data_IF_770913977064
#
_entry.id   IF_770913977064
#
_cell.length_a   1.000
_cell.length_b   1.000
_cell.length_c   1.000
_cell.angle_alpha   90.00
_cell.angle_beta   90.00
_cell.angle_gamma   90.00
#
_symmetry.space_group_name_H-M   'P 1'
#
loop_
_entity.id
_entity.type
_entity.pdbx_description
1 polymer ?
#
# COMPACT_ATOMS: atom_id res chain seq x y z
N UNK A 1 8.49 -8.83 -20.94
CA UNK A 1 8.05 -10.11 -21.07
C UNK A 1 6.41 -9.90 -19.94
N UNK A 2 5.34 -10.45 -20.78
CA UNK A 2 4.40 -9.75 -20.32
C UNK A 2 3.91 -10.99 -18.95
N UNK A 3 3.53 -10.19 -18.38
CA UNK A 3 2.78 -11.63 -16.61
C UNK A 3 0.99 -11.60 -16.51
N UNK A 4 0.58 -12.52 -15.89
CA UNK A 4 -1.27 -12.80 -15.75
C UNK A 4 -0.86 -11.40 -14.77
N UNK A 5 -2.19 -10.75 -14.86
CA UNK A 5 -2.79 -9.53 -14.07
C UNK A 5 -2.91 -10.56 -12.83
N UNK A 6 -3.57 -11.27 -13.01
CA UNK A 6 -4.41 -12.10 -11.53
C UNK A 6 -3.29 -12.30 -10.65
N UNK A 7 -2.28 -13.09 -11.03
CA UNK A 7 -1.44 -13.09 -10.04
C UNK A 7 -1.03 -12.04 -9.69
N UNK A 8 -0.36 -10.80 -10.37
CA UNK A 8 0.27 -9.52 -9.96
C UNK A 8 -0.71 -9.21 -8.59
N UNK A 9 -1.85 -8.98 -9.29
CA UNK A 9 -2.76 -8.28 -8.07
C UNK A 9 -2.97 -9.14 -7.10
N UNK A 10 -2.77 -10.67 -7.30
CA UNK A 10 -3.35 -11.08 -5.86
C UNK A 10 -2.16 -11.06 -4.68
N UNK A 11 -0.76 -10.63 -5.61
CA UNK A 11 0.38 -10.35 -4.88
C UNK A 11 0.56 -8.99 -3.93
N UNK A 12 0.10 -8.21 -4.76
CA UNK A 12 -0.69 -6.77 -4.18
C UNK A 12 -1.46 -6.75 -3.36
N UNK A 13 -2.35 -7.20 -3.57
CA UNK A 13 -3.33 -7.61 -2.32
C UNK A 13 -2.78 -7.91 -1.05
N UNK A 14 -2.10 -9.34 -1.07
CA UNK A 14 -1.67 -9.68 0.23
C UNK A 14 -0.83 -8.45 0.64
N UNK A 15 0.66 -8.32 -0.11
CA UNK A 15 1.15 -7.45 0.50
C UNK A 15 0.46 -6.01 1.22
N UNK A 16 -0.74 -5.50 0.74
CA UNK A 16 -1.03 -4.48 1.20
C UNK A 16 -1.96 -4.69 2.06
N UNK A 17 -3.04 -5.56 2.47
CA UNK A 17 -3.59 -5.95 3.58
C UNK A 17 -3.03 -6.51 4.46
N UNK A 18 -2.21 -7.33 4.34
CA UNK A 18 -1.36 -7.86 5.48
C UNK A 18 -0.45 -6.77 5.96
N UNK A 19 0.57 -5.94 5.16
CA UNK A 19 1.06 -4.84 5.88
C UNK A 19 0.32 -3.74 6.62
N UNK A 20 -0.60 -3.38 5.82
CA UNK A 20 -2.13 -2.10 6.69
C UNK A 20 -2.69 -2.69 7.60
N UNK A 21 -2.69 -4.17 7.27
CA UNK A 21 -3.42 -4.54 8.80
C UNK A 21 -2.20 -5.06 9.79
N UNK A 22 -0.99 -4.78 9.43
CA UNK A 22 -0.05 -5.39 10.80
C UNK A 22 0.18 -3.61 11.22
N UNK A 23 0.11 -2.90 10.36
CA UNK A 23 0.74 -0.86 11.07
C UNK A 23 -0.70 -0.79 11.52
N UNK A 24 -2.29 -1.29 11.26
CA UNK A 24 -3.56 -1.05 12.03
C UNK A 24 -3.11 -1.66 13.38
N UNK A 25 -2.81 -2.93 13.62
CA UNK A 25 -2.56 -3.75 14.36
C UNK A 25 -1.45 -2.98 15.81
N UNK A 26 -0.28 -2.10 14.79
CA UNK A 26 0.26 -1.43 16.03
C UNK A 26 -0.21 -0.45 16.18
N UNK A 27 -0.77 0.18 15.42
CA UNK A 27 -1.28 1.59 16.18
C UNK A 27 -2.40 1.47 16.89
N UNK A 28 -3.34 0.40 16.90
CA UNK A 28 -4.29 0.27 17.92
C UNK A 28 -3.18 0.04 19.11
N UNK A 29 -2.99 -1.04 19.26
CA UNK A 29 -2.07 -1.76 20.49
C UNK A 29 -1.14 -0.43 20.93
N UNK A 30 -0.56 0.64 20.20
CA UNK A 30 0.40 1.41 20.57
C UNK A 30 -1.17 2.65 21.28
N UNK A 31 -1.90 2.81 20.83
CA UNK A 31 -3.26 3.55 21.58
C UNK A 31 -3.56 2.60 22.58
N UNK A 32 -4.04 1.59 22.99
CA UNK A 32 -4.27 0.96 24.42
C UNK A 32 -3.17 0.95 25.48
N UNK A 33 -2.15 0.92 25.02
CA UNK A 33 -0.72 1.37 25.78
C UNK A 33 -0.53 2.59 26.14
N UNK A 34 -1.37 3.32 25.63
CA UNK A 34 -1.68 4.77 25.97
C UNK A 34 -0.03 5.89 25.41
N UNK A 35 0.57 5.48 24.38
CA UNK A 35 1.97 5.55 23.84
C UNK A 35 1.77 7.03 23.03
N UNK A 36 0.58 7.20 22.79
CA UNK A 36 0.25 8.93 22.37
C UNK A 36 -0.39 9.56 22.98
N UNK A 37 -0.75 9.52 23.91
CA UNK A 37 -1.23 10.59 25.33
C UNK A 37 -2.91 11.26 24.48
N UNK A 38 -2.74 12.52 24.60
CA UNK A 38 -3.79 13.49 23.51
C UNK A 38 -3.37 13.42 22.30
N UNK A 39 -2.62 13.03 21.88
CA UNK A 39 -1.77 12.80 20.21
C UNK A 39 -2.42 11.81 19.56
N UNK A 40 -3.24 11.28 20.24
CA UNK A 40 -3.72 10.09 19.43
C UNK A 40 -4.59 10.56 18.24
N UNK A 41 -5.49 11.13 18.42
CA UNK A 41 -6.24 11.64 16.94
C UNK A 41 -5.31 12.24 16.10
N UNK A 42 -4.32 13.16 16.73
CA UNK A 42 -3.11 13.37 15.45
C UNK A 42 -2.51 12.66 14.21
N UNK A 43 -2.02 11.34 15.35
CA UNK A 43 -1.40 10.09 14.79
C UNK A 43 -2.33 9.38 13.78
N UNK A 44 -3.13 8.95 14.10
CA UNK A 44 -4.39 8.53 13.33
C UNK A 44 -4.80 9.36 12.44
N UNK A 45 -4.55 10.40 12.21
CA UNK A 45 -5.14 11.57 11.02
C UNK A 45 -3.83 11.18 10.27
N UNK A 46 -2.32 11.52 10.29
CA UNK A 46 -0.91 11.19 9.69
C UNK A 46 -0.95 9.97 9.35
N UNK A 47 -1.41 9.04 10.12
CA UNK A 47 -1.21 7.25 9.34
C UNK A 47 -2.28 6.92 8.94
N UNK A 48 -3.39 6.93 8.84
CA UNK A 48 -4.54 6.66 8.17
C UNK A 48 -3.87 6.90 6.53
N UNK A 49 -4.19 7.96 6.47
CA UNK A 49 -3.53 8.50 4.63
C UNK A 49 -2.55 7.93 3.89
N UNK A 50 -1.98 7.18 4.66
CA UNK A 50 -0.70 6.65 4.32
C UNK A 50 -0.65 5.09 3.80
N UNK A 51 -1.98 4.26 4.12
CA UNK A 51 -2.31 3.41 3.56
C UNK A 51 -3.84 2.98 2.91
N UNK A 52 -4.77 4.11 4.06
CA UNK A 52 -6.25 3.87 3.20
C UNK A 52 -6.70 3.67 1.65
N UNK A 53 -6.26 4.98 1.05
CA UNK A 53 -6.25 5.68 -0.41
C UNK A 53 -5.97 3.70 -1.49
N UNK A 54 -4.59 3.18 -0.36
CA UNK A 54 -4.14 2.34 -1.56
C UNK A 54 -4.86 1.44 -1.49
N UNK A 55 -5.60 0.54 -0.21
CA UNK A 55 -6.68 -0.68 0.35
C UNK A 55 -7.17 -0.34 -0.45
N UNK A 56 -8.24 0.93 -0.60
CA UNK A 56 -9.63 1.56 -1.63
C UNK A 56 -9.31 1.32 -3.31
N UNK A 57 -7.90 1.58 -3.39
CA UNK A 57 -7.89 1.49 -4.68
C UNK A 57 -7.45 -0.16 -5.71
N UNK A 58 -6.87 -1.08 -4.62
CA UNK A 58 -6.98 -2.67 -4.57
C UNK A 58 -8.18 -3.34 -5.00
N UNK A 59 -9.17 -2.56 -3.41
CA UNK A 59 -10.70 -3.06 -3.70
C UNK A 59 -11.33 -2.89 -4.90
N UNK A 60 -11.04 -1.48 -4.86
CA UNK A 60 -11.91 -1.34 -6.18
C UNK A 60 -11.49 -1.99 -7.75
N UNK A 61 -9.95 -2.11 -7.65
CA UNK A 61 -9.68 -3.41 -8.86
C UNK A 61 -10.38 -4.69 -8.44
N UNK A 62 -10.41 -4.96 -7.74
CA UNK A 62 -11.13 -6.49 -7.02
C UNK A 62 -12.66 -6.30 -7.61
N UNK A 63 -13.35 -5.11 -6.97
CA UNK A 63 -14.79 -5.11 -7.77
C UNK A 63 -14.48 -5.10 -9.18
N UNK A 64 -13.63 -4.40 -9.93
CA UNK A 64 -13.61 -4.08 -11.22
C UNK A 64 -13.28 -5.57 -11.84
N UNK A 65 -13.10 -6.23 -11.04
CA UNK A 65 -12.26 -7.67 -11.89
C UNK A 65 -13.45 -8.36 -11.95
N UNK A 66 -14.04 -8.67 -10.76
CA UNK A 66 -15.51 -9.36 -10.20
C UNK A 66 -16.71 -9.26 -10.95
N UNK A 67 -16.57 -7.68 -11.30
CA UNK A 67 -17.91 -7.06 -12.63
C UNK A 67 -17.67 -7.31 -13.98
N UNK A 68 -16.36 -7.73 -13.96
CA UNK A 68 -16.21 -7.88 -15.54
C UNK A 68 -16.42 -8.73 -15.90
N UNK A 69 -17.67 -8.71 -17.40
CA UNK A 69 -17.99 -10.22 -18.28
C UNK A 69 -17.09 -10.85 -19.30
N UNK A 70 -15.70 -10.46 -18.83
CA UNK A 70 -14.83 -10.54 -19.80
C UNK A 70 -14.62 -12.39 -19.88
N UNK A 71 -14.65 -12.61 -20.87
CA UNK A 71 -14.03 -14.27 -21.26
C UNK A 71 -13.53 -14.29 -20.31
N UNK A 72 -13.62 -15.84 -19.34
CA UNK A 72 -12.69 -16.83 -19.00
C UNK A 72 -11.47 -16.80 -19.51
N UNK A 73 -11.11 -16.67 -20.82
CA UNK A 73 -9.88 -17.72 -21.26
C UNK A 73 -9.45 -15.91 -21.95
N UNK A 74 -9.77 -14.70 -21.71
CA UNK A 74 -8.98 -13.40 -22.27
C UNK A 74 -8.01 -13.55 -21.20
N UNK A 75 -6.27 -13.76 -21.60
CA UNK A 75 -5.48 -13.68 -20.76
C UNK A 75 -5.24 -12.40 -20.45
N UNK A 76 -5.71 -11.71 -19.38
CA UNK A 76 -5.18 -9.85 -19.37
C UNK A 76 -3.92 -10.21 -19.05
N UNK A 77 -2.87 -9.28 -19.63
CA UNK A 77 -1.40 -9.10 -19.59
C UNK A 77 -1.03 -7.80 -19.57
N UNK A 78 0.11 -7.65 -17.83
CA UNK A 78 0.91 -6.37 -17.70
C UNK A 78 1.97 -6.12 -18.15
N UNK A 79 2.95 -5.16 -18.23
CA UNK A 79 4.08 -5.29 -18.01
C UNK A 79 4.78 -5.68 -16.94
N UNK A 80 5.93 -7.20 -16.95
CA UNK A 80 6.40 -7.34 -16.24
C UNK A 80 7.21 -6.06 -15.35
N UNK A 81 7.49 -5.09 -15.84
CA UNK A 81 8.34 -3.52 -15.53
C UNK A 81 7.41 -3.21 -14.37
N UNK A 82 6.21 -3.03 -14.81
CA UNK A 82 5.54 -1.79 -14.32
C UNK A 82 5.16 -2.62 -12.86
N UNK A 83 4.96 -3.87 -13.00
CA UNK A 83 4.65 -4.91 -11.82
C UNK A 83 5.78 -4.95 -10.55
N UNK A 84 6.84 -4.99 -11.59
CA UNK A 84 8.05 -5.00 -10.53
C UNK A 84 8.09 -4.07 -9.76
N UNK A 85 8.51 -2.67 -10.41
CA UNK A 85 8.15 -1.25 -9.75
C UNK A 85 7.20 -1.12 -8.42
N UNK A 86 5.92 -1.41 -8.75
CA UNK A 86 4.89 -1.77 -7.91
C UNK A 86 4.98 -2.71 -6.54
N UNK A 87 5.51 -3.29 -7.00
CA UNK A 87 5.67 -4.65 -5.93
C UNK A 87 6.83 -4.05 -4.97
N UNK A 88 7.94 -3.92 -5.57
CA UNK A 88 9.40 -2.93 -4.93
C UNK A 88 8.94 -1.93 -4.59
N UNK A 89 7.99 -0.97 -4.50
CA UNK A 89 7.64 0.58 -4.41
C UNK A 89 6.80 0.29 -3.05
N UNK A 90 5.92 -0.65 -3.48
CA UNK A 90 4.83 -1.27 -2.24
C UNK A 90 5.41 -1.90 -0.91
N UNK A 91 6.55 -2.79 -1.42
CA UNK A 91 7.04 -3.48 -0.01
C UNK A 91 7.85 -2.50 0.92
N UNK A 92 9.04 -1.70 0.14
CA UNK A 92 9.63 -0.92 0.60
C UNK A 92 8.90 0.51 1.31
N UNK A 93 8.06 0.91 1.17
CA UNK A 93 7.04 2.02 1.86
C UNK A 93 6.37 1.07 2.71
N UNK A 94 5.68 -0.21 2.96
CA UNK A 94 5.22 -0.47 4.27
C UNK A 94 6.02 -0.82 4.77
N UNK A 95 7.66 -1.55 4.36
CA UNK A 95 8.38 -1.85 5.72
C UNK A 95 9.26 -0.12 6.24
N UNK A 96 9.14 0.63 5.57
CA UNK A 96 9.63 2.26 6.16
C UNK A 96 8.47 2.71 6.80
N UNK A 97 7.02 2.25 6.71
CA UNK A 97 6.12 2.38 7.78
C UNK A 97 6.64 2.08 9.14
N UNK A 98 6.71 0.75 9.19
CA UNK A 98 6.66 -0.01 9.97
C UNK A 98 8.12 0.13 10.59
N UNK A 99 9.21 -0.16 10.22
CA UNK A 99 10.13 0.85 10.82
C UNK A 99 10.40 1.85 11.56
N UNK A 100 9.64 2.85 11.14
CA UNK A 100 9.68 3.89 11.86
C UNK A 100 8.72 3.79 13.12
N UNK A 101 7.99 3.04 13.16
CA UNK A 101 7.26 2.97 14.45
C UNK A 101 7.68 1.87 15.54
N UNK A 102 8.64 0.90 14.91
CA UNK A 102 9.31 -0.10 15.55
C UNK A 102 10.35 0.65 16.08
N UNK A 103 11.66 1.64 15.43
CA UNK A 103 12.47 2.24 15.77
C UNK A 103 11.94 3.74 17.00
N UNK A 104 10.52 4.05 16.87
CA UNK A 104 10.39 4.78 17.98
C UNK A 104 10.97 5.03 19.25
N UNK A 105 11.55 3.46 19.65
CA UNK A 105 11.51 3.60 20.90
C UNK A 105 12.72 3.24 21.64
N UNK A 106 13.70 3.18 19.85
CA UNK A 106 15.19 3.96 20.25
C UNK A 106 15.67 5.46 20.13
N UNK A 107 13.97 6.19 19.35
CA UNK A 107 14.54 7.48 18.97
C UNK A 107 14.78 8.67 20.02
N UNK A 108 15.03 9.87 20.02
CA UNK A 108 15.25 10.59 21.25
C UNK A 108 13.93 11.49 21.25
N UNK A 109 12.87 11.52 20.18
CA UNK A 109 11.80 12.52 19.63
C UNK A 109 10.78 11.47 20.70
N UNK A 110 9.48 12.23 20.82
CA UNK A 110 8.43 11.26 20.94
C UNK A 110 7.68 10.50 20.23
N UNK A 111 7.19 9.91 20.23
CA UNK A 111 6.78 9.03 18.87
C UNK A 111 5.96 9.68 18.24
N UNK A 112 4.40 10.69 18.83
CA UNK A 112 4.25 11.59 18.02
C UNK A 112 4.80 12.19 16.83
N UNK A 113 6.15 13.02 17.61
CA UNK A 113 6.74 13.92 16.85
C UNK A 113 7.60 13.33 15.68
N UNK A 114 8.12 12.20 15.56
CA UNK A 114 8.94 10.99 14.82
C UNK A 114 7.98 10.96 13.48
N UNK A 115 6.58 10.83 14.19
CA UNK A 115 5.61 10.31 12.62
C UNK A 115 5.38 11.83 11.95
N UNK A 116 5.17 12.67 12.75
CA UNK A 116 4.92 14.23 12.46
C UNK A 116 6.08 14.40 11.08
N UNK A 117 7.14 14.18 11.72
CA UNK A 117 8.83 14.54 11.06
C UNK A 117 8.56 13.47 10.03
N UNK A 118 8.30 11.88 10.27
CA UNK A 118 8.30 11.53 8.83
C UNK A 118 7.12 11.53 7.64
N UNK A 119 6.42 11.96 8.31
CA UNK A 119 4.96 12.27 7.05
C UNK A 119 5.58 13.17 6.02
N UNK A 120 6.74 13.89 6.13
CA UNK A 120 6.82 15.13 5.04
C UNK A 120 7.73 14.51 4.14
N UNK A 121 8.37 12.94 3.87
CA UNK A 121 8.63 12.35 2.87
C UNK A 121 7.89 10.93 2.43
N UNK A 122 7.23 10.64 3.50
CA UNK A 122 5.78 9.67 3.40
C UNK A 122 5.26 9.34 2.31
N UNK A 123 4.85 10.98 2.52
CA UNK A 123 3.88 12.01 1.28
C UNK A 123 3.95 11.76 0.03
N UNK A 124 5.61 12.27 -0.51
CA UNK A 124 6.38 12.29 -1.64
C UNK A 124 6.22 10.21 -2.12
N UNK A 125 6.97 9.77 -0.85
CA UNK A 125 6.95 8.19 -1.52
C UNK A 125 5.66 7.41 -1.73
N UNK A 126 5.04 7.83 -0.76
CA UNK A 126 3.22 7.23 -1.38
C UNK A 126 3.09 7.77 -2.65
N UNK A 127 3.20 9.14 -2.90
CA UNK A 127 2.85 9.50 -4.26
C UNK A 127 3.62 8.91 -5.54
N UNK A 128 5.42 8.15 -5.04
CA UNK A 128 5.57 7.50 -5.88
C UNK A 128 4.87 5.89 -6.29
N UNK A 129 4.37 5.32 -5.08
CA UNK A 129 3.88 3.99 -4.63
C UNK A 129 2.34 4.52 -5.44
N UNK A 130 1.79 5.41 -5.75
CA UNK A 130 0.55 5.03 -6.00
C UNK A 130 0.42 5.55 -7.81
N UNK A 131 1.58 6.06 -8.24
CA UNK A 131 1.90 6.34 -9.83
C UNK A 131 2.32 5.02 -10.13
N UNK A 132 3.45 4.41 -9.28
CA UNK A 132 3.89 2.86 -9.72
C UNK A 132 2.55 2.35 -10.04
N UNK A 133 1.29 2.03 -8.75
CA UNK A 133 0.33 1.38 -9.22
C UNK A 133 -0.69 1.95 -10.14
N UNK A 134 -0.92 3.02 -10.42
CA UNK A 134 -1.90 3.67 -11.54
C UNK A 134 -1.41 3.12 -12.74
N UNK A 135 0.41 2.93 -13.11
CA UNK A 135 0.60 3.02 -14.18
C UNK A 135 0.85 1.09 -14.35
N UNK A 136 0.71 0.14 -13.59
CA UNK A 136 0.23 -0.68 -13.60
C UNK A 136 -1.07 -1.21 -14.36
N UNK A 137 -1.64 -0.64 -13.66
CA UNK A 137 -3.35 -0.48 -13.47
C UNK A 137 -3.58 -0.28 -15.31
N UNK A 138 -3.01 1.13 -15.69
CA UNK A 138 -3.25 1.21 -17.29
C UNK A 138 -2.56 0.47 -18.11
N UNK A 139 -1.15 -0.12 -17.80
CA UNK A 139 -0.67 -1.19 -18.54
C UNK A 139 -1.47 -2.29 -19.01
N UNK A 140 -2.58 -2.85 -18.06
CA UNK A 140 -3.52 -3.99 -18.20
C UNK A 140 -3.47 -4.32 -19.52
N UNK A 141 -3.04 -4.69 -21.35
CA UNK A 141 -3.70 -5.17 -21.95
C UNK A 141 -4.33 -6.28 -22.33
N UNK A 142 -5.45 -6.48 -22.75
CA UNK A 142 -6.59 -7.41 -23.25
C UNK A 142 -5.96 -7.92 -24.79
N UNK A 143 -5.71 -9.11 -24.49
CA UNK A 143 -4.54 -9.70 -25.62
C UNK A 143 -5.72 -10.47 -26.10
N UNK A 144 -6.27 -10.20 -27.09
CA UNK A 144 -7.22 -10.50 -27.92
C UNK A 144 -6.61 -11.37 -29.09
N UNK A 145 -6.61 -12.94 -28.96
CA UNK A 145 -6.36 -13.97 -29.99
C UNK A 145 -7.25 -13.77 -31.11
N UNK A 146 -6.70 -13.63 -32.46
CA UNK A 146 -7.68 -13.58 -33.13
C UNK A 146 -7.10 -14.77 -34.10
#
# INVERSE_FOLDING_TARGET
MRILVADSQRRLVFIWFTGSGFLLALLLLQTFFGQYGSEAREVWGLMLPTFVPTLFLIIGTLLADATSSADPEASVTVDRFFFRLADFLSIAYLATVVLIILLSPFSKLSQPELIKLSNLWLAPFQGLVTAALGAFFVSKNKTTDF
#
